data_IF_356230515467
#
_entry.id   IF_356230515467
#
_cell.length_a   1.000
_cell.length_b   1.000
_cell.length_c   1.000
_cell.angle_alpha   90.00
_cell.angle_beta   90.00
_cell.angle_gamma   90.00
#
_symmetry.space_group_name_H-M   'P 1'
#
loop_
_entity.id
_entity.type
_entity.pdbx_description
1 polymer ?
#
# COMPACT_ATOMS: atom_id res chain seq x y z
N UNK A 1 82.10 -23.58 51.93
CA UNK A 1 82.57 -24.98 50.64
C UNK A 1 81.62 -25.56 49.88
N UNK A 2 81.27 -25.63 48.79
CA UNK A 2 80.88 -26.63 47.94
C UNK A 2 79.27 -26.43 47.64
N UNK A 3 78.91 -25.87 46.54
CA UNK A 3 78.11 -26.01 45.15
C UNK A 3 77.06 -27.70 44.98
N UNK A 4 76.17 -28.02 44.55
CA UNK A 4 75.25 -28.79 43.89
C UNK A 4 74.27 -28.29 43.27
N UNK A 5 74.16 -28.48 42.09
CA UNK A 5 72.65 -28.13 41.04
C UNK A 5 72.36 -29.44 41.12
N UNK A 6 71.02 -29.89 40.73
CA UNK A 6 70.52 -30.80 39.44
C UNK A 6 69.03 -30.40 39.69
N UNK A 7 68.23 -29.99 38.57
CA UNK A 7 67.74 -30.69 37.57
C UNK A 7 66.23 -31.01 38.31
N UNK A 8 65.30 -30.80 37.97
CA UNK A 8 64.35 -31.34 37.88
C UNK A 8 63.73 -31.79 36.50
N UNK A 9 64.09 -32.93 35.96
CA UNK A 9 63.33 -33.55 34.97
C UNK A 9 61.94 -33.76 35.24
N UNK A 10 60.98 -33.96 34.57
CA UNK A 10 59.10 -34.35 34.36
C UNK A 10 59.18 -35.19 34.36
N UNK A 11 58.01 -35.74 35.08
CA UNK A 11 57.07 -37.03 34.86
C UNK A 11 56.36 -37.34 35.82
N UNK A 12 54.96 -37.03 34.90
CA UNK A 12 53.89 -38.18 35.15
C UNK A 12 53.00 -38.14 35.86
N UNK A 13 51.52 -37.85 35.14
CA UNK A 13 49.99 -37.66 36.11
C UNK A 13 49.18 -37.70 34.84
N UNK A 14 49.86 -38.44 34.03
CA UNK A 14 48.86 -38.85 32.34
C UNK A 14 47.49 -39.70 33.02
N UNK A 15 46.99 -40.04 33.99
CA UNK A 15 46.05 -40.92 34.64
C UNK A 15 44.71 -40.05 35.06
N UNK A 16 44.85 -39.10 35.57
CA UNK A 16 44.01 -38.19 36.43
C UNK A 16 43.06 -37.65 35.34
N UNK A 17 43.79 -36.97 34.31
CA UNK A 17 43.28 -36.17 33.19
C UNK A 17 42.09 -37.27 32.50
N UNK A 18 42.28 -38.17 32.02
CA UNK A 18 41.63 -38.82 31.35
C UNK A 18 40.15 -39.71 31.95
N UNK A 19 40.21 -39.90 33.16
CA UNK A 19 39.15 -40.02 33.51
C UNK A 19 38.21 -39.08 34.22
N UNK A 20 38.73 -37.86 34.09
CA UNK A 20 37.81 -36.53 34.76
C UNK A 20 36.96 -36.39 32.98
N UNK A 21 37.85 -36.35 32.11
CA UNK A 21 36.62 -36.18 30.64
C UNK A 21 36.40 -37.15 30.16
N UNK A 22 36.40 -38.51 30.63
CA UNK A 22 35.66 -39.55 30.75
C UNK A 22 34.14 -39.40 31.01
N UNK A 23 33.94 -38.90 32.55
CA UNK A 23 32.67 -38.49 33.96
C UNK A 23 32.23 -37.47 33.13
N UNK A 24 33.31 -36.06 32.63
CA UNK A 24 32.45 -35.28 31.84
C UNK A 24 31.60 -35.28 30.33
N UNK A 25 32.06 -36.38 29.67
CA UNK A 25 31.79 -36.94 28.60
C UNK A 25 30.34 -37.49 28.63
N UNK A 26 30.42 -38.41 29.62
CA UNK A 26 29.45 -39.35 30.19
C UNK A 26 27.86 -38.12 31.01
N UNK A 27 28.76 -37.32 31.63
CA UNK A 27 27.23 -36.22 32.08
C UNK A 27 26.58 -35.54 31.08
N UNK A 28 27.81 -34.96 29.72
CA UNK A 28 27.46 -34.44 28.40
C UNK A 28 26.30 -35.25 27.88
N UNK A 29 26.68 -36.38 27.61
CA UNK A 29 25.66 -37.51 26.57
C UNK A 29 24.06 -37.84 27.43
N UNK A 30 24.49 -37.59 28.77
CA UNK A 30 22.76 -37.79 29.15
C UNK A 30 22.02 -36.47 28.91
N UNK A 31 23.26 -35.32 29.12
CA UNK A 31 22.51 -34.04 28.90
C UNK A 31 21.93 -33.59 27.51
N UNK A 32 22.35 -34.20 26.72
CA UNK A 32 22.32 -34.47 25.19
C UNK A 32 20.69 -34.98 25.15
N UNK A 33 20.74 -36.75 25.82
CA UNK A 33 19.66 -37.48 25.46
C UNK A 33 18.27 -36.85 26.21
N UNK A 34 18.58 -36.10 27.10
CA UNK A 34 17.68 -35.22 28.45
C UNK A 34 17.08 -34.09 27.62
N UNK A 35 17.74 -33.22 27.09
CA UNK A 35 17.35 -32.15 26.10
C UNK A 35 16.75 -32.47 25.03
N UNK A 36 17.44 -33.87 24.31
CA UNK A 36 16.32 -34.58 22.86
C UNK A 36 15.06 -34.98 23.62
N UNK A 37 15.14 -35.71 24.35
CA UNK A 37 13.89 -36.12 25.08
C UNK A 37 12.91 -34.98 25.41
N UNK A 38 13.25 -34.06 25.87
CA UNK A 38 12.07 -33.09 26.16
C UNK A 38 11.60 -31.88 25.12
N UNK A 39 12.70 -32.03 24.10
CA UNK A 39 12.35 -31.28 22.21
C UNK A 39 11.20 -32.47 21.71
N UNK A 40 11.66 -33.67 21.97
CA UNK A 40 10.51 -34.66 21.38
C UNK A 40 9.33 -34.63 22.19
N UNK A 41 9.17 -34.23 23.51
CA UNK A 41 7.46 -34.14 24.32
C UNK A 41 7.32 -32.65 23.54
N UNK A 42 7.79 -32.00 23.46
CA UNK A 42 7.74 -30.51 22.97
C UNK A 42 7.13 -30.35 21.69
N UNK A 43 8.10 -30.77 20.93
CA UNK A 43 7.46 -31.62 19.31
C UNK A 43 5.73 -32.43 18.95
N UNK A 44 5.50 -33.31 19.89
CA UNK A 44 4.63 -34.18 19.95
C UNK A 44 3.22 -32.79 20.69
N UNK A 45 3.65 -32.29 21.68
CA UNK A 45 2.41 -31.39 21.80
C UNK A 45 1.82 -30.51 21.39
N UNK A 46 3.10 -29.84 20.34
CA UNK A 46 2.79 -29.11 19.36
C UNK A 46 1.87 -29.62 18.25
N UNK A 47 2.33 -31.00 17.97
CA UNK A 47 1.37 -31.62 17.19
C UNK A 47 -0.25 -31.94 17.53
N UNK A 48 -0.38 -32.37 18.97
CA UNK A 48 -1.48 -32.08 19.15
C UNK A 48 -2.45 -30.87 19.54
N UNK A 49 -1.52 -29.63 19.68
CA UNK A 49 -2.71 -28.41 19.97
C UNK A 49 -2.79 -27.52 18.32
N UNK A 50 -2.12 -28.46 17.45
CA UNK A 50 -2.22 -28.24 15.81
C UNK A 50 -3.31 -28.76 15.55
N UNK A 51 -3.51 -30.23 16.14
CA UNK A 51 -4.35 -30.86 15.75
C UNK A 51 -6.02 -30.59 16.40
N UNK A 52 -6.01 -30.40 17.39
CA UNK A 52 -7.10 -29.69 18.38
C UNK A 52 -7.51 -28.50 17.82
N UNK A 53 -6.51 -27.62 17.53
CA UNK A 53 -7.17 -26.24 16.90
C UNK A 53 -7.55 -26.50 15.51
N UNK A 54 -6.87 -27.50 14.95
CA UNK A 54 -7.59 -27.98 13.26
C UNK A 54 -9.04 -28.75 13.33
N UNK A 55 -9.26 -28.85 14.62
CA UNK A 55 -10.22 -29.48 14.60
C UNK A 55 -11.29 -28.57 15.14
N UNK A 56 -11.37 -27.37 16.23
CA UNK A 56 -11.71 -26.05 16.64
C UNK A 56 -12.33 -25.33 15.57
N UNK A 57 -11.47 -25.25 14.42
CA UNK A 57 -11.07 -24.65 13.43
C UNK A 57 -12.43 -25.14 12.23
N UNK A 58 -12.41 -26.61 12.04
CA UNK A 58 -13.05 -27.43 11.36
C UNK A 58 -14.26 -27.88 11.60
N UNK A 59 -14.92 -27.29 12.87
CA UNK A 59 -16.09 -27.43 13.51
C UNK A 59 -16.76 -26.14 13.57
N UNK A 60 -16.17 -25.30 12.74
CA UNK A 60 -17.20 -23.69 12.65
C UNK A 60 -18.61 -23.87 12.26
N UNK A 61 -19.05 -24.35 12.80
CA UNK A 61 -20.58 -23.24 12.89
C UNK A 61 -19.45 -22.20 13.24
N UNK A 62 -19.60 -20.76 12.47
CA UNK A 62 -19.18 -19.39 12.57
C UNK A 62 -20.31 -18.77 13.82
N UNK A 63 -19.71 -19.24 14.97
CA UNK A 63 -20.00 -18.03 16.01
C UNK A 63 -20.01 -16.67 15.42
N UNK A 64 -20.87 -16.72 14.30
CA UNK A 64 -20.68 -15.06 13.01
C UNK A 64 -20.59 -14.03 14.85
N UNK A 65 -19.53 -13.25 14.34
CA UNK A 65 -19.05 -12.53 15.59
C UNK A 65 -20.86 -11.33 15.21
N UNK A 66 -20.65 -10.29 16.15
CA UNK A 66 -22.00 -9.81 16.56
C UNK A 66 -21.34 -8.86 15.39
N UNK A 67 -19.72 -8.75 15.13
CA UNK A 67 -19.20 -7.57 14.51
C UNK A 67 -19.13 -7.95 12.88
N UNK A 68 -18.86 -9.47 12.84
CA UNK A 68 -19.65 -9.88 11.30
C UNK A 68 -20.56 -10.04 10.84
N UNK A 69 -21.62 -9.88 11.52
CA UNK A 69 -22.76 -9.51 10.90
C UNK A 69 -23.40 -8.19 11.03
N UNK A 70 -22.58 -7.02 11.73
CA UNK A 70 -22.76 -5.57 11.53
C UNK A 70 -21.64 -5.40 10.22
N UNK A 71 -21.02 -5.97 9.87
CA UNK A 71 -20.34 -5.90 8.78
C UNK A 71 -20.90 -6.32 7.47
N UNK A 72 -21.65 -7.16 7.21
CA UNK A 72 -23.02 -7.92 6.49
C UNK A 72 -23.89 -6.96 6.84
N UNK A 73 -24.56 -6.58 7.23
CA UNK A 73 -25.34 -5.22 7.35
C UNK A 73 -25.37 -4.04 6.79
N UNK A 74 -23.72 -3.52 7.02
CA UNK A 74 -23.21 -2.32 6.53
C UNK A 74 -22.91 -2.33 5.06
N UNK A 75 -22.59 -3.82 4.73
CA UNK A 75 -22.26 -3.72 3.01
C UNK A 75 -23.76 -4.06 2.52
N UNK A 76 -24.63 -4.66 2.89
CA UNK A 76 -25.96 -4.93 2.41
C UNK A 76 -26.45 -3.10 2.61
N UNK A 77 -26.38 -2.20 3.33
CA UNK A 77 -26.60 -1.08 3.79
C UNK A 77 -26.01 -0.37 2.29
N UNK A 78 -24.88 -0.79 1.96
CA UNK A 78 -24.03 0.15 0.97
C UNK A 78 -24.79 -0.36 -0.56
N UNK A 79 -24.86 -1.60 -0.26
CA UNK A 79 -25.50 -1.86 -1.84
C UNK A 79 -26.51 -1.34 -2.16
N UNK A 80 -28.08 -1.29 -1.16
CA UNK A 80 -28.94 -0.47 -1.25
C UNK A 80 -29.24 1.11 -1.62
N UNK A 81 -28.06 1.95 -1.00
CA UNK A 81 -27.79 2.76 -0.94
C UNK A 81 -27.11 2.97 -2.62
N UNK A 82 -26.05 1.92 -3.08
CA UNK A 82 -25.97 2.28 -4.69
C UNK A 82 -27.32 1.57 -5.52
N UNK A 83 -27.91 0.41 -5.19
CA UNK A 83 -29.16 0.89 -6.57
C UNK A 83 -30.38 2.08 -6.46
N UNK A 84 -30.37 2.73 -4.96
CA UNK A 84 -31.24 3.85 -5.04
C UNK A 84 -30.52 4.77 -5.62
N UNK A 85 -29.18 5.01 -5.59
CA UNK A 85 -28.64 6.17 -6.49
C UNK A 85 -28.66 5.80 -7.85
N UNK A 86 -28.28 4.43 -8.44
CA UNK A 86 -28.58 3.77 -10.04
C UNK A 86 -30.07 4.04 -10.60
N UNK A 87 -31.35 3.83 -9.73
CA UNK A 87 -32.53 3.78 -10.01
C UNK A 87 -33.04 5.72 -9.76
N UNK A 88 -32.31 6.58 -9.10
CA UNK A 88 -31.81 8.10 -9.60
C UNK A 88 -31.61 8.69 -10.86
N UNK A 89 -30.20 7.71 -10.96
CA UNK A 89 -29.63 8.20 -12.31
C UNK A 89 -30.18 7.52 -12.91
N UNK A 90 -30.98 6.55 -13.36
CA UNK A 90 -32.00 6.15 -14.17
C UNK A 90 -33.32 6.75 -14.22
N UNK A 91 -33.81 7.43 -13.32
CA UNK A 91 -35.17 8.52 -13.15
C UNK A 91 -34.48 9.66 -13.68
N UNK A 92 -33.06 10.34 -13.56
CA UNK A 92 -32.99 11.72 -14.14
C UNK A 92 -32.75 11.67 -15.48
N UNK A 93 -31.65 10.04 -16.13
CA UNK A 93 -31.63 9.95 -17.58
C UNK A 93 -32.40 9.68 -18.41
N UNK A 94 -34.04 9.79 -17.67
CA UNK A 94 -35.46 9.92 -18.58
C UNK A 94 -36.04 11.04 -17.99
N UNK A 95 -35.54 11.96 -17.34
CA UNK A 95 -35.99 13.35 -17.27
C UNK A 95 -34.93 14.36 -17.93
N UNK A 96 -33.93 13.65 -18.56
CA UNK A 96 -33.33 14.15 -19.68
C UNK A 96 -31.98 14.69 -19.50
N UNK A 97 -31.16 13.70 -18.42
CA UNK A 97 -30.10 14.04 -18.00
C UNK A 97 -29.11 13.29 -18.73
N UNK A 98 -27.93 13.77 -19.63
CA UNK A 98 -27.18 13.08 -20.46
C UNK A 98 -25.95 12.84 -19.60
N UNK A 99 -25.40 11.38 -18.84
CA UNK A 99 -24.04 11.40 -18.27
C UNK A 99 -23.44 11.75 -19.12
N UNK A 100 -22.46 12.54 -18.89
CA UNK A 100 -20.99 13.12 -19.51
C UNK A 100 -20.33 12.07 -20.71
N UNK A 101 -20.67 10.47 -20.09
CA UNK A 101 -19.78 9.55 -20.80
C UNK A 101 -20.70 8.92 -22.14
N UNK A 102 -21.97 9.52 -22.01
CA UNK A 102 -22.99 9.13 -23.04
C UNK A 102 -23.20 10.45 -24.04
N UNK A 103 -22.83 11.30 -24.11
CA UNK A 103 -22.85 12.45 -25.20
C UNK A 103 -22.00 12.33 -26.84
N UNK A 104 -21.43 11.04 -26.75
CA UNK A 104 -20.63 10.55 -27.67
C UNK A 104 -20.80 10.37 -28.95
N UNK A 105 -22.13 10.37 -29.79
CA UNK A 105 -22.53 9.69 -30.83
C UNK A 105 -22.98 11.26 -31.52
N UNK A 106 -22.39 11.91 -31.72
CA UNK A 106 -22.89 13.42 -32.82
C UNK A 106 -22.15 14.44 -32.76
N UNK A 107 -20.95 14.78 -33.26
CA UNK A 107 -20.66 16.45 -33.21
C UNK A 107 -18.70 16.57 -33.53
N UNK A 108 -18.43 16.92 -34.50
CA UNK A 108 -17.39 17.34 -35.01
C UNK A 108 -16.34 17.98 -33.64
N UNK A 109 -14.96 17.04 -33.42
CA UNK A 109 -14.11 17.30 -32.61
C UNK A 109 -14.28 16.75 -31.80
N UNK A 110 -13.96 15.24 -32.27
CA UNK A 110 -13.47 14.45 -31.33
C UNK A 110 -12.34 14.14 -30.02
N UNK A 111 -12.61 15.42 -29.02
CA UNK A 111 -11.85 15.34 -28.15
C UNK A 111 -11.38 14.27 -27.94
N UNK A 112 -9.22 13.96 -28.27
CA UNK A 112 -8.82 12.91 -27.87
C UNK A 112 -9.48 12.08 -26.31
N UNK A 113 -9.92 11.02 -26.10
CA UNK A 113 -10.53 10.34 -25.18
C UNK A 113 -9.16 10.10 -23.91
N UNK A 114 -9.12 10.39 -23.09
CA UNK A 114 -8.39 10.49 -21.78
C UNK A 114 -8.44 8.94 -21.15
N UNK A 115 -7.04 8.66 -21.62
CA UNK A 115 -6.70 6.88 -20.94
C UNK A 115 -6.84 7.09 -19.58
N UNK A 116 -6.14 7.69 -18.57
CA UNK A 116 -5.94 8.45 -17.51
C UNK A 116 -5.67 9.37 -16.95
N UNK A 117 -6.12 9.69 -15.81
CA UNK A 117 -6.00 10.97 -14.79
C UNK A 117 -5.18 10.38 -13.72
N UNK A 118 -3.96 10.71 -13.73
CA UNK A 118 -2.81 9.85 -12.20
C UNK A 118 -2.45 11.14 -11.22
N UNK A 119 -3.52 11.05 -10.23
CA UNK A 119 -2.73 12.18 -9.13
C UNK A 119 -1.77 11.65 -8.27
N UNK A 120 -0.22 12.08 -8.25
CA UNK A 120 0.40 11.73 -7.10
C UNK A 120 0.45 12.65 -5.70
N UNK A 121 -0.26 12.15 -4.74
CA UNK A 121 -0.57 12.72 -3.86
C UNK A 121 0.98 12.68 -2.99
N UNK A 122 0.76 14.35 -2.39
CA UNK A 122 2.56 14.65 -1.95
C UNK A 122 1.71 15.75 -1.17
N UNK A 123 2.87 16.26 -0.10
CA UNK A 123 2.65 17.47 1.50
C UNK A 123 3.45 18.53 1.08
N UNK A 124 3.62 19.21 2.31
CA UNK A 124 4.64 20.35 2.31
C UNK A 124 5.83 19.98 2.61
N UNK A 125 6.77 20.61 2.25
CA UNK A 125 8.62 19.97 2.42
C UNK A 125 8.56 18.59 1.64
N UNK A 126 7.40 17.96 0.62
CA UNK A 126 7.92 17.34 -0.14
C UNK A 126 8.77 17.62 -1.45
N UNK A 127 9.56 18.71 -1.64
CA UNK A 127 10.45 19.07 -2.69
C UNK A 127 10.68 18.17 -3.06
N UNK A 128 11.88 17.69 -2.36
CA UNK A 128 12.97 16.76 -3.03
C UNK A 128 12.06 15.26 -3.77
N UNK A 129 11.30 15.09 -2.96
CA UNK A 129 10.42 13.65 -3.65
C UNK A 129 9.94 14.14 -4.95
N UNK A 130 9.17 15.46 -5.01
CA UNK A 130 8.80 15.73 -6.33
C UNK A 130 9.89 15.93 -7.23
N UNK A 131 11.47 16.32 -6.99
CA UNK A 131 12.38 16.95 -7.82
C UNK A 131 12.69 15.38 -8.51
N UNK A 132 12.77 14.34 -7.35
CA UNK A 132 12.96 13.00 -8.02
C UNK A 132 12.05 12.23 -8.91
N UNK A 133 10.75 12.44 -8.40
CA UNK A 133 9.66 11.80 -9.78
C UNK A 133 9.83 12.67 -10.95
N UNK A 134 10.15 13.77 -10.95
CA UNK A 134 10.10 14.83 -12.47
C UNK A 134 11.30 14.00 -13.13
N UNK A 135 12.64 14.07 -12.17
CA UNK A 135 13.67 12.76 -12.78
C UNK A 135 13.73 12.18 -13.22
N UNK A 136 13.01 11.13 -12.57
CA UNK A 136 12.88 9.64 -12.96
C UNK A 136 12.01 9.34 -13.92
N UNK A 137 10.64 9.37 -13.78
CA UNK A 137 9.43 8.84 -14.60
C UNK A 137 8.41 9.60 -14.89
N UNK A 138 8.62 11.03 -14.17
CA UNK A 138 7.20 11.87 -14.96
C UNK A 138 7.93 12.80 -15.58
N UNK A 139 7.98 13.23 -17.11
CA UNK A 139 8.05 14.05 -17.98
C UNK A 139 7.81 15.36 -17.32
N UNK A 140 8.16 16.47 -17.82
CA UNK A 140 8.36 18.01 -17.65
C UNK A 140 7.82 19.27 -19.06
N UNK A 141 7.08 19.92 -18.36
CA UNK A 141 7.01 20.50 -19.57
C UNK A 141 6.60 20.05 -20.69
N UNK A 142 7.27 20.98 -21.84
CA UNK A 142 6.39 19.93 -23.42
C UNK A 142 6.32 18.42 -23.34
N UNK A 143 7.35 18.07 -22.80
CA UNK A 143 6.88 16.44 -22.43
C UNK A 143 5.89 15.75 -22.09
N UNK A 144 5.28 16.65 -20.79
CA UNK A 144 4.15 16.16 -19.75
C UNK A 144 3.24 16.47 -20.98
N UNK A 145 3.16 17.66 -21.48
CA UNK A 145 1.91 18.20 -22.69
C UNK A 145 1.76 16.94 -23.55
N UNK A 146 2.88 16.37 -24.63
CA UNK A 146 3.07 15.05 -25.58
C UNK A 146 2.43 14.15 -24.61
N UNK A 147 2.29 13.69 -23.41
CA UNK A 147 2.30 12.69 -22.43
C UNK A 147 1.18 12.33 -23.28
N UNK A 148 0.22 13.73 -22.08
CA UNK A 148 -1.16 14.30 -22.79
C UNK A 148 -1.89 13.67 -24.01
N UNK A 149 -0.85 14.44 -24.87
CA UNK A 149 -1.82 14.41 -26.12
C UNK A 149 -1.50 12.81 -26.95
N UNK A 150 0.19 12.48 -26.69
CA UNK A 150 0.19 10.98 -27.74
C UNK A 150 -0.35 10.03 -26.51
N UNK A 151 -0.29 9.60 -25.88
CA UNK A 151 -1.03 8.92 -25.02
C UNK A 151 -1.95 8.91 -24.17
N UNK A 152 -2.46 9.85 -24.06
CA UNK A 152 -3.75 10.40 -23.71
C UNK A 152 -4.06 9.96 -21.66
N UNK A 153 -2.56 10.53 -21.07
CA UNK A 153 -2.37 10.31 -19.86
C UNK A 153 -1.72 11.40 -19.28
N UNK A 154 -2.60 11.93 -18.40
CA UNK A 154 -2.59 13.28 -17.81
C UNK A 154 -1.99 12.73 -16.24
N UNK A 155 -0.80 13.40 -15.81
CA UNK A 155 0.16 13.35 -14.33
C UNK A 155 0.42 15.14 -13.87
N UNK A 156 -0.27 14.74 -12.61
CA UNK A 156 -0.21 15.64 -11.68
C UNK A 156 0.06 15.55 -10.33
N UNK A 157 0.92 16.36 -9.82
CA UNK A 157 1.20 16.58 -8.22
C UNK A 157 -0.16 17.14 -7.65
N UNK A 158 -1.07 16.19 -6.52
CA UNK A 158 -2.18 16.54 -6.06
C UNK A 158 -1.99 17.10 -4.48
N UNK A 159 -2.05 18.79 -3.97
CA UNK A 159 -1.85 18.97 -2.77
C UNK A 159 -3.08 20.03 -2.85
N UNK A 160 -3.27 20.14 -1.33
CA UNK A 160 -4.41 21.18 -0.94
C UNK A 160 -3.58 22.21 -0.60
N UNK A 161 -4.24 23.09 0.34
CA UNK A 161 -3.63 24.45 0.92
C UNK A 161 -3.36 24.29 2.44
N UNK A 162 -2.66 25.31 2.74
CA UNK A 162 -1.80 25.45 4.50
C UNK A 162 -3.33 25.80 5.32
N UNK A 163 -3.56 25.85 6.40
CA UNK A 163 -4.41 25.90 7.27
C UNK A 163 -4.75 27.83 7.43
N UNK A 164 -3.77 28.03 7.05
CA UNK A 164 -3.76 29.53 6.97
C UNK A 164 -3.12 30.01 5.20
N UNK A 165 -4.41 30.59 4.92
CA UNK A 165 -4.13 30.82 3.31
C UNK A 165 -2.97 32.04 3.17
N UNK A 166 -2.26 31.57 2.22
CA UNK A 166 -1.27 32.67 1.57
C UNK A 166 0.23 32.23 2.48
N UNK A 167 0.16 31.81 3.59
CA UNK A 167 1.42 32.11 4.10
C UNK A 167 2.56 31.26 3.64
N UNK A 168 3.78 30.96 4.51
CA UNK A 168 4.73 30.70 3.52
C UNK A 168 4.83 29.26 2.48
N UNK A 169 4.21 28.36 3.44
CA UNK A 169 3.89 26.87 2.72
C UNK A 169 3.03 26.98 1.41
N UNK A 170 1.98 27.66 1.50
CA UNK A 170 1.58 27.84 0.35
C UNK A 170 2.26 28.78 -0.66
N UNK A 171 2.92 29.52 -0.35
CA UNK A 171 3.87 30.51 -1.35
C UNK A 171 5.15 30.00 -1.88
N UNK A 172 5.67 28.76 -1.34
CA UNK A 172 6.13 27.60 -1.85
C UNK A 172 5.67 27.25 -2.69
N UNK A 173 4.96 26.42 -2.73
CA UNK A 173 3.70 25.38 -3.51
C UNK A 173 3.01 27.00 -5.07
N UNK A 174 3.03 27.75 -4.63
CA UNK A 174 2.52 28.73 -5.50
C UNK A 174 4.00 29.09 -6.83
N UNK A 175 4.93 29.09 -5.85
CA UNK A 175 5.96 29.14 -7.08
C UNK A 175 6.78 28.27 -7.92
N UNK A 176 6.60 27.25 -7.15
CA UNK A 176 6.63 25.94 -7.92
C UNK A 176 6.05 26.00 -8.69
N UNK A 177 4.56 26.07 -8.80
CA UNK A 177 3.55 25.33 -9.69
C UNK A 177 3.48 26.86 -10.56
N UNK A 178 4.29 27.79 -10.09
CA UNK A 178 4.46 28.65 -11.56
C UNK A 178 5.30 28.57 -12.72
N UNK A 179 6.44 27.34 -12.22
CA UNK A 179 7.86 26.68 -13.07
C UNK A 179 7.18 25.94 -13.49
N UNK A 180 6.51 25.22 -12.88
CA UNK A 180 6.38 23.62 -13.43
C UNK A 180 4.99 23.23 -14.11
N UNK A 181 3.54 24.07 -13.49
CA UNK A 181 2.53 24.18 -13.94
C UNK A 181 1.77 22.44 -13.99
N UNK A 182 2.71 21.60 -12.56
CA UNK A 182 1.86 20.19 -13.08
C UNK A 182 1.35 19.76 -11.38
N UNK A 183 0.90 20.93 -10.83
CA UNK A 183 -0.42 21.04 -9.85
C UNK A 183 -1.44 20.41 -10.18
N UNK A 184 -2.52 20.30 -9.26
CA UNK A 184 -3.47 20.05 -9.08
C UNK A 184 -3.58 20.66 -7.53
N UNK A 185 -4.10 21.74 -7.32
CA UNK A 185 -3.84 22.14 -5.99
C UNK A 185 -5.24 22.50 -5.41
N UNK A 186 -5.80 21.91 -4.15
CA UNK A 186 -7.70 21.68 -4.27
C UNK A 186 -7.45 23.01 -3.08
N UNK A 187 -8.19 23.91 -3.52
CA UNK A 187 -8.29 25.46 -2.49
C UNK A 187 -9.24 25.07 -1.64
N UNK A 188 -9.78 24.46 -1.35
CA UNK A 188 -10.92 24.00 0.14
C UNK A 188 -10.49 22.91 0.50
N UNK A 189 -9.40 22.49 0.62
CA UNK A 189 -8.76 21.38 1.15
C UNK A 189 -7.57 21.73 1.89
N UNK A 190 -7.59 21.17 3.36
CA UNK A 190 -6.68 21.48 4.03
C UNK A 190 -5.19 20.45 4.34
N UNK A 191 -4.31 20.82 3.84
CA UNK A 191 -3.06 19.98 4.06
C UNK A 191 -3.08 19.63 5.24
N UNK A 192 -3.76 18.13 6.24
CA UNK A 192 -3.25 17.58 7.44
C UNK A 192 -3.11 16.36 7.03
N UNK A 193 -2.45 15.43 8.36
CA UNK A 193 -2.20 14.09 8.53
C UNK A 193 -3.53 13.25 8.34
N UNK A 194 -4.53 13.62 9.25
CA UNK A 194 -6.33 13.44 9.22
C UNK A 194 -6.91 13.50 8.05
N UNK A 195 -6.66 14.45 7.31
CA UNK A 195 -7.46 15.07 6.01
C UNK A 195 -7.10 14.09 5.19
N UNK A 196 -6.05 12.89 4.55
CA UNK A 196 -5.83 12.20 3.79
C UNK A 196 -6.91 11.94 3.30
N UNK A 197 -8.38 11.17 3.49
CA UNK A 197 -9.19 10.39 2.98
C UNK A 197 -9.96 11.70 2.27
N UNK A 198 -10.38 12.61 2.73
CA UNK A 198 -10.78 13.84 2.58
C UNK A 198 -9.89 14.28 1.27
N UNK A 199 -8.72 14.74 1.25
CA UNK A 199 -7.87 14.95 0.13
C UNK A 199 -8.06 13.90 -0.87
N UNK A 200 -8.12 12.82 -0.83
CA UNK A 200 -8.57 11.73 -1.99
C UNK A 200 -9.93 11.83 -2.31
N UNK A 201 -10.90 11.98 -1.83
CA UNK A 201 -12.03 12.39 -1.92
C UNK A 201 -12.15 13.35 -2.93
N UNK A 202 -11.32 15.01 -2.60
CA UNK A 202 -11.64 16.43 -3.89
C UNK A 202 -10.37 15.89 -4.53
N UNK A 203 -9.95 14.83 -4.69
CA UNK A 203 -8.87 14.64 -6.27
C UNK A 203 -9.90 14.05 -7.03
N UNK A 204 -10.32 12.99 -6.44
CA UNK A 204 -11.55 11.93 -7.29
C UNK A 204 -12.75 13.14 -7.99
N UNK A 205 -13.19 13.90 -7.12
CA UNK A 205 -14.24 14.65 -7.94
C UNK A 205 -13.60 15.81 -8.70
N UNK A 206 -12.87 16.60 -8.53
CA UNK A 206 -11.67 17.71 -9.24
C UNK A 206 -11.54 16.68 -10.22
N UNK A 207 -10.96 15.39 -10.52
CA UNK A 207 -10.30 14.89 -11.68
C UNK A 207 -11.89 14.25 -12.20
N UNK A 208 -12.71 13.89 -11.64
CA UNK A 208 -14.02 13.51 -12.76
C UNK A 208 -14.49 15.03 -13.71
N UNK A 209 -14.27 16.12 -13.22
CA UNK A 209 -15.14 17.43 -13.14
C UNK A 209 -14.23 17.52 -14.10
N UNK A 210 -13.12 17.59 -14.20
CA UNK A 210 -12.25 18.49 -15.82
C UNK A 210 -11.58 17.43 -16.70
N UNK A 211 -11.72 16.53 -16.41
CA UNK A 211 -11.48 15.44 -17.11
C UNK A 211 -12.31 14.08 -17.41
N UNK A 212 -12.23 14.04 -18.86
CA UNK A 212 -13.13 12.97 -19.21
C UNK A 212 -12.21 11.78 -19.78
N UNK A 213 -12.29 10.53 -18.72
CA UNK A 213 -10.91 9.78 -18.41
C UNK A 213 -11.13 8.49 -17.96
N UNK A 214 -10.76 7.30 -18.86
CA UNK A 214 -11.47 6.31 -18.50
C UNK A 214 -10.94 4.92 -17.13
N UNK A 215 -9.58 6.01 -16.76
CA UNK A 215 -9.17 5.97 -15.42
C UNK A 215 -8.84 6.94 -14.64
N UNK A 216 -8.91 6.56 -13.50
CA UNK A 216 -8.28 7.53 -12.39
C UNK A 216 -7.33 6.94 -11.55
N UNK A 217 -6.67 7.31 -11.25
CA UNK A 217 -5.31 6.70 -10.28
C UNK A 217 -4.82 7.24 -9.56
N UNK A 218 -4.27 7.20 -8.49
CA UNK A 218 -3.59 7.75 -7.07
C UNK A 218 -2.86 7.39 -7.07
N UNK A 219 -1.51 7.90 -7.14
CA UNK A 219 -0.21 7.06 -6.69
C UNK A 219 0.56 7.80 -5.43
N UNK A 220 1.01 7.68 -4.15
CA UNK A 220 2.23 8.42 -3.79
C UNK A 220 3.26 8.58 -3.73
N UNK A 221 4.18 10.20 -3.56
CA UNK A 221 5.32 10.81 -3.98
C UNK A 221 6.57 9.93 -3.57
N UNK A 222 6.15 8.81 -3.14
CA UNK A 222 7.25 7.62 -2.99
C UNK A 222 7.33 6.44 -3.50
N UNK A 223 6.56 6.56 -4.65
CA UNK A 223 6.43 5.28 -5.62
C UNK A 223 6.55 5.89 -7.27
N UNK A 224 7.70 5.11 -7.89
CA UNK A 224 7.98 4.83 -8.99
C UNK A 224 6.87 4.16 -10.19
N UNK A 225 6.62 5.01 -10.72
CA UNK A 225 5.38 4.29 -12.51
C UNK A 225 6.48 4.28 -13.62
N UNK A 226 6.08 2.72 -13.97
CA UNK A 226 6.54 2.86 -15.40
C UNK A 226 4.88 3.14 -16.11
N UNK A 227 5.38 4.29 -17.01
CA UNK A 227 4.22 5.17 -17.42
C UNK A 227 3.31 4.62 -18.87
N UNK A 228 4.68 3.60 -19.04
CA UNK A 228 3.96 2.98 -20.64
C UNK A 228 3.48 1.54 -20.38
N UNK A 229 4.34 0.85 -19.56
CA UNK A 229 3.86 -0.45 -18.99
C UNK A 229 2.29 0.07 -18.47
N UNK A 230 2.22 1.30 -17.61
CA UNK A 230 0.65 1.47 -17.17
C UNK A 230 -0.01 1.84 -18.04
N UNK A 231 0.02 1.97 -18.95
CA UNK A 231 -0.82 2.53 -20.05
C UNK A 231 -1.28 1.30 -20.77
N UNK A 232 -0.27 0.55 -21.24
CA UNK A 232 -0.91 -1.02 -21.87
C UNK A 232 -1.16 -1.28 -21.13
N UNK A 233 -1.05 -2.16 -19.74
CA UNK A 233 -1.90 -2.59 -18.95
C UNK A 233 -3.65 -1.83 -19.45
N UNK A 234 -3.95 -0.96 -18.66
CA UNK A 234 -5.00 -0.13 -18.64
C UNK A 234 -5.91 -0.07 -19.90
N UNK A 235 -5.09 -0.22 -21.15
CA UNK A 235 -5.87 -0.52 -22.36
C UNK A 235 -6.66 -1.80 -22.53
N UNK A 236 -5.74 -3.15 -21.95
CA UNK A 236 -6.35 -4.24 -21.69
C UNK A 236 -7.22 -4.21 -21.09
N UNK A 237 -7.68 -3.42 -20.31
CA UNK A 237 -9.03 -3.50 -19.48
C UNK A 237 -10.56 -2.20 -19.40
N UNK A 238 -10.13 -1.83 -20.94
CA UNK A 238 -11.13 -1.12 -20.93
C UNK A 238 -12.43 -1.54 -21.65
N UNK A 239 -12.56 -2.84 -22.10
CA UNK A 239 -13.90 -3.55 -21.72
C UNK A 239 -14.25 -3.86 -20.16
N UNK A 240 -14.08 -3.65 -19.54
CA UNK A 240 -14.16 -4.31 -17.59
C UNK A 240 -14.79 -2.86 -17.17
N UNK A 241 -15.94 -2.57 -17.11
CA UNK A 241 -16.77 -1.71 -16.40
C UNK A 241 -16.19 -1.97 -14.76
N UNK A 242 -16.33 -0.74 -14.35
CA UNK A 242 -15.84 -0.53 -12.47
C UNK A 242 -15.17 -1.08 -12.45
N UNK A 243 -13.99 -1.19 -12.77
CA UNK A 243 -12.64 -1.94 -12.50
C UNK A 243 -12.08 -1.36 -11.63
N UNK A 244 -11.97 -1.71 -10.22
CA UNK A 244 -11.05 -1.02 -9.50
C UNK A 244 -9.80 -2.16 -8.92
N UNK A 245 -8.94 -1.56 -9.23
CA UNK A 245 -7.34 -2.33 -9.43
C UNK A 245 -6.06 -1.55 -8.00
N UNK A 246 -5.78 -2.72 -7.59
CA UNK A 246 -4.22 -2.12 -6.78
C UNK A 246 -3.66 -3.49 -6.37
N UNK A 247 -2.55 -3.12 -5.49
CA UNK A 247 -2.05 -4.19 -4.22
C UNK A 247 -2.98 -4.30 -3.38
N UNK A 248 -4.12 -5.07 -3.49
CA UNK A 248 -5.53 -5.16 -2.31
C UNK A 248 -5.08 -5.86 -1.08
N UNK A 249 -4.58 -5.32 -0.04
CA UNK A 249 -4.70 -6.42 1.51
C UNK A 249 -5.80 -7.01 1.83
N UNK A 250 -5.72 -8.27 1.72
CA UNK A 250 -6.58 -9.70 2.11
C UNK A 250 -6.44 -9.63 3.78
N UNK A 251 -7.77 -9.47 4.22
CA UNK A 251 -7.65 -9.87 6.31
C UNK A 251 -9.07 -8.86 6.60
N UNK A 252 -9.02 -8.94 7.58
CA UNK A 252 -10.10 -8.25 8.60
C UNK A 252 -9.75 -6.90 8.47
N UNK A 253 -10.62 -5.99 7.92
CA UNK A 253 -10.97 -4.74 8.19
C UNK A 253 -11.43 -4.27 9.46
N UNK A 254 -10.31 -3.24 10.33
CA UNK A 254 -10.61 -2.82 11.16
C UNK A 254 -11.45 -1.73 11.05
N UNK A 255 -12.35 -1.36 11.65
CA UNK A 255 -13.16 -0.38 11.57
C UNK A 255 -12.97 0.98 12.86
N UNK A 256 -12.72 0.27 13.42
CA UNK A 256 -12.91 1.03 15.08
C UNK A 256 -10.86 1.69 15.22
N UNK A 257 -10.35 3.02 15.36
CA UNK A 257 -9.00 3.18 15.27
C UNK A 257 -8.54 2.58 17.29
#
# INVERSE_FOLDING_TARGET
>A
MHSRALQNRPSGSSFGSRISVLLLAMFATMATVYVAGRLWQDAENRVYLIQELDKRTGQDQSAISVDDTLKLIACREQQKKLSDLEMDLAAATQEGFVPKHSSKIGGTHAKKKTLAVIGIITTFGRKKNRDAIRKAWMPTGAALEKLADEKGIIVRFVIGRSANPGDSLDREIDNENRQTKDFIILDGQVEATEEHPKKMKSFFIHAVENWDAEFYAKVNDDVYVNIDALGAMLTTHLDKPRLYMGCMKSGEVFSEP
#
